data_IF_499354471658
#
_entry.id   IF_499354471658
#
_cell.length_a   1.000
_cell.length_b   1.000
_cell.length_c   1.000
_cell.angle_alpha   90.00
_cell.angle_beta   90.00
_cell.angle_gamma   90.00
#
_symmetry.space_group_name_H-M   'P 1'
#
loop_
_entity.id
_entity.type
_entity.pdbx_description
1 polymer ?
#
# COMPACT_ATOMS: atom_id res chain seq x y z
N UNK A 1 6.69 -7.64 -16.16
CA UNK A 1 6.11 -6.43 -15.76
C UNK A 1 4.90 -6.56 -14.87
N UNK A 2 4.30 -6.96 -14.86
CA UNK A 2 2.66 -7.41 -13.64
C UNK A 2 2.93 -8.01 -12.77
N UNK A 3 3.93 -8.69 -12.58
CA UNK A 3 4.22 -10.05 -11.28
C UNK A 3 4.55 -8.75 -10.21
N UNK A 4 5.62 -8.14 -10.34
CA UNK A 4 5.69 -7.70 -8.72
C UNK A 4 4.50 -6.58 -8.68
N UNK A 5 3.68 -5.68 -9.40
CA UNK A 5 3.01 -4.96 -9.30
C UNK A 5 1.98 -5.99 -8.91
N UNK A 6 1.30 -6.70 -9.07
CA UNK A 6 0.10 -8.03 -8.53
C UNK A 6 0.60 -8.68 -6.95
N UNK A 7 2.33 -8.54 -6.82
CA UNK A 7 2.36 -8.72 -5.28
C UNK A 7 2.73 -7.98 -5.07
N UNK A 8 2.92 -6.63 -4.96
CA UNK A 8 2.39 -5.03 -4.10
C UNK A 8 1.35 -5.13 -3.93
N UNK A 9 0.17 -5.26 -4.78
CA UNK A 9 -1.00 -5.19 -4.62
C UNK A 9 -1.95 -6.36 -3.44
N UNK A 10 -1.22 -7.38 -3.72
CA UNK A 10 -1.39 -8.61 -3.17
C UNK A 10 -1.42 -7.97 -0.92
N UNK A 11 0.16 -7.61 -1.12
CA UNK A 11 0.60 -7.47 0.27
C UNK A 11 -0.21 -5.99 0.70
N UNK A 12 -0.81 -4.85 0.07
CA UNK A 12 -1.68 -3.72 0.57
C UNK A 12 -2.99 -4.76 0.60
N UNK A 13 -3.46 -5.64 -0.41
CA UNK A 13 -5.02 -6.31 0.74
C UNK A 13 -4.62 -6.94 1.44
N UNK A 14 -3.52 -7.83 2.04
CA UNK A 14 -3.33 -8.27 3.45
C UNK A 14 -3.13 -7.16 4.56
N UNK A 15 -2.87 -6.02 4.02
CA UNK A 15 -2.56 -4.41 5.16
C UNK A 15 -4.52 -4.02 5.32
N UNK A 16 -4.75 -4.04 4.29
CA UNK A 16 -6.08 -3.14 4.39
C UNK A 16 -7.40 -3.95 4.26
N UNK A 17 -7.57 -5.10 4.02
CA UNK A 17 -8.89 -5.95 3.85
C UNK A 17 -8.98 -6.36 5.36
N UNK A 18 -10.13 -5.64 5.42
CA UNK A 18 -10.97 -6.33 6.86
C UNK A 18 -11.00 -5.51 8.04
N UNK A 19 -10.55 -4.17 7.34
CA UNK A 19 -9.79 -3.31 8.64
C UNK A 19 -11.26 -1.95 8.35
N UNK A 20 -11.59 -2.08 9.74
CA UNK A 20 -12.47 -0.64 9.62
C UNK A 20 -11.95 0.91 9.03
N UNK A 21 -12.57 1.22 8.36
CA UNK A 21 -12.65 2.86 7.42
C UNK A 21 -11.90 3.47 8.47
N UNK A 22 -11.81 3.63 9.62
CA UNK A 22 -11.29 4.53 9.98
C UNK A 22 -10.17 4.33 10.85
N UNK A 23 -10.42 2.85 10.73
CA UNK A 23 -8.31 2.19 11.46
C UNK A 23 -7.46 2.03 9.57
N UNK A 24 -8.04 2.29 8.89
CA UNK A 24 -7.32 2.73 7.22
C UNK A 24 -6.23 3.76 7.56
N UNK A 25 -5.96 4.72 8.34
CA UNK A 25 -5.44 5.71 8.77
C UNK A 25 -4.46 5.60 9.88
N UNK A 26 -4.84 4.57 10.34
CA UNK A 26 -3.83 4.23 10.87
C UNK A 26 -2.48 2.97 10.46
N UNK A 27 -3.23 2.01 9.46
CA UNK A 27 -1.75 1.79 8.68
C UNK A 27 -0.64 2.11 8.21
N UNK A 28 0.88 1.91 8.72
CA UNK A 28 1.60 2.67 8.20
C UNK A 28 2.28 1.13 6.97
N UNK A 29 1.74 1.72 6.08
CA UNK A 29 1.87 0.92 4.55
C UNK A 29 3.46 0.90 4.28
N UNK A 30 3.92 2.19 4.30
CA UNK A 30 5.47 2.46 3.52
C UNK A 30 6.49 1.27 4.87
N UNK A 31 6.26 1.82 6.27
CA UNK A 31 6.86 1.19 7.07
C UNK A 31 6.88 -0.77 7.13
N UNK A 32 5.94 -0.87 6.76
CA UNK A 32 5.31 -2.65 6.70
C UNK A 32 6.59 -3.18 5.30
N UNK A 33 5.97 -1.99 4.22
CA UNK A 33 6.64 -2.72 2.99
C UNK A 33 8.53 -2.87 3.13
N UNK A 34 8.76 -1.90 4.14
CA UNK A 34 10.39 -1.65 4.34
C UNK A 34 10.54 -2.53 5.69
N UNK A 35 9.70 -3.03 6.24
CA UNK A 35 10.53 -4.24 6.85
C UNK A 35 10.26 -5.33 6.44
N UNK A 36 9.88 -5.57 5.35
CA UNK A 36 10.03 -6.84 4.14
C UNK A 36 11.07 -6.59 3.55
N UNK A 37 11.63 -5.68 3.43
CA UNK A 37 12.42 -5.22 2.24
C UNK A 37 12.07 -5.19 1.29
N UNK A 38 10.77 -4.74 0.65
CA UNK A 38 10.00 -4.93 -0.56
C UNK A 38 10.11 -3.88 -1.49
N UNK A 39 10.74 -2.21 -0.85
CA UNK A 39 11.26 -1.14 -1.35
C UNK A 39 12.45 -1.30 -1.64
N UNK A 40 13.24 -1.96 -1.29
CA UNK A 40 15.06 -1.88 -1.60
C UNK A 40 14.91 -2.23 -3.25
N UNK A 41 14.21 -3.25 -4.26
CA UNK A 41 14.67 -3.78 -5.17
C UNK A 41 13.52 -3.06 -6.17
N UNK A 42 12.78 -1.92 -5.82
CA UNK A 42 11.80 -1.43 -6.45
C UNK A 42 12.36 -0.14 -7.27
N UNK A 43 11.88 -0.19 -8.71
CA UNK A 43 12.84 0.85 -10.01
C UNK A 43 11.75 2.11 -9.60
N UNK A 44 12.45 3.27 -9.33
CA UNK A 44 11.42 4.50 -9.10
C UNK A 44 9.99 4.62 -9.53
N UNK A 45 9.97 4.10 -10.83
CA UNK A 45 8.65 4.11 -11.61
C UNK A 45 7.64 3.10 -10.47
N UNK A 46 8.09 2.23 -10.00
CA UNK A 46 7.48 1.06 -9.30
C UNK A 46 6.79 1.52 -7.96
N UNK A 47 8.12 2.17 -7.32
CA UNK A 47 7.95 2.79 -5.77
C UNK A 47 6.77 4.10 -5.83
N UNK A 48 6.97 4.88 -6.58
CA UNK A 48 6.00 6.13 -6.96
C UNK A 48 4.71 5.39 -7.35
N UNK A 49 4.48 4.37 -8.41
CA UNK A 49 2.85 4.02 -8.30
C UNK A 49 2.34 3.49 -6.83
N UNK A 50 3.48 2.77 -6.21
CA UNK A 50 3.01 1.85 -4.63
C UNK A 50 2.65 3.05 -3.99
N UNK A 51 3.23 4.18 -3.92
CA UNK A 51 2.79 5.75 -3.34
C UNK A 51 1.72 5.83 -3.36
N UNK A 52 1.52 6.13 -4.53
CA UNK A 52 0.17 6.68 -5.18
C UNK A 52 -1.13 5.93 -4.91
N UNK A 53 -1.02 4.39 -4.78
CA UNK A 53 -1.80 3.53 -4.71
C UNK A 53 -2.31 3.52 -3.01
N UNK A 54 -0.97 3.78 -2.18
CA UNK A 54 -1.89 3.98 -0.69
C UNK A 54 -1.94 5.30 -1.07
N UNK A 55 -1.50 6.26 -1.25
CA UNK A 55 -2.73 7.48 -1.21
C UNK A 55 -3.81 7.86 -1.32
N UNK A 56 -4.35 7.07 -2.61
CA UNK A 56 -5.74 6.48 -3.27
C UNK A 56 -6.50 5.67 -2.02
N UNK A 57 -5.81 4.47 -1.34
CA UNK A 57 -6.28 3.79 -0.45
C UNK A 57 -7.07 5.00 0.81
N UNK A 58 -6.11 6.07 1.60
CA UNK A 58 -6.48 7.23 2.31
C UNK A 58 -7.09 8.12 1.77
N UNK A 59 -7.16 8.35 1.26
CA UNK A 59 -7.95 9.40 0.47
C UNK A 59 -9.68 9.25 0.08
N UNK A 60 -9.36 8.01 -0.44
CA UNK A 60 -10.70 7.04 -0.43
C UNK A 60 -11.00 6.80 1.11
N UNK A 61 -10.80 6.58 2.50
CA UNK A 61 -11.34 6.06 3.33
C UNK A 61 -11.42 7.40 4.27
N UNK A 62 -10.66 8.38 3.63
CA UNK A 62 -11.33 10.06 4.14
C UNK A 62 -12.41 10.08 4.08
N UNK A 63 -12.90 10.28 3.01
CA UNK A 63 -14.32 10.56 2.34
C UNK A 63 -15.31 9.60 2.62
N UNK A 64 -14.81 8.22 2.85
CA UNK A 64 -16.25 7.28 3.85
C UNK A 64 -16.10 7.28 4.81
N UNK A 65 -15.60 7.91 5.74
CA UNK A 65 -15.67 8.32 7.29
C UNK A 65 -16.17 9.84 7.60
#
# INVERSE_FOLDING_TARGET
DAMIVRGLIAVLRALYNGLPVDEVARVDAQAELARLGLDEHLSAQRSNGLRAMIGRIRGVATEAA
#
